data_IF_983091110290
#
_entry.id   IF_983091110290
#
_cell.length_a   1.000
_cell.length_b   1.000
_cell.length_c   1.000
_cell.angle_alpha   90.00
_cell.angle_beta   90.00
_cell.angle_gamma   90.00
#
_symmetry.space_group_name_H-M   'P 1'
#
loop_
_entity.id
_entity.type
_entity.pdbx_description
1 polymer ?
#
# COMPACT_ATOMS: atom_id res chain seq x y z
N UNK A 1 21.65 -8.40 15.82
CA UNK A 1 20.05 -9.18 15.76
C UNK A 1 19.75 -10.11 15.42
N UNK A 2 19.17 -10.84 15.78
CA UNK A 2 18.97 -12.35 16.00
C UNK A 2 18.70 -12.98 14.22
N UNK A 3 18.63 -14.01 13.87
CA UNK A 3 18.45 -14.21 12.78
C UNK A 3 17.51 -14.22 12.26
N UNK A 4 16.31 -13.83 13.03
CA UNK A 4 14.73 -14.22 12.88
C UNK A 4 14.70 -12.56 12.22
N UNK A 5 14.66 -11.45 13.05
CA UNK A 5 14.59 -10.08 12.96
C UNK A 5 15.60 -10.19 11.14
N UNK A 6 16.49 -10.12 11.11
CA UNK A 6 17.28 -10.07 10.08
C UNK A 6 16.36 -10.89 8.81
N UNK A 7 15.67 -11.81 8.93
CA UNK A 7 14.75 -12.32 7.76
C UNK A 7 14.02 -11.64 7.52
N UNK A 8 12.87 -10.92 8.78
CA UNK A 8 11.93 -10.39 8.45
C UNK A 8 12.36 -8.41 8.18
N UNK A 9 13.31 -8.10 8.07
CA UNK A 9 14.17 -6.82 7.79
C UNK A 9 14.19 -7.26 6.17
N UNK A 10 14.86 -8.34 5.35
CA UNK A 10 14.75 -8.19 4.20
C UNK A 10 13.68 -8.80 3.36
N UNK A 11 12.58 -9.37 4.02
CA UNK A 11 11.59 -9.24 3.48
C UNK A 11 10.69 -8.02 3.47
N UNK A 12 10.85 -6.75 4.75
CA UNK A 12 10.27 -5.46 4.42
C UNK A 12 10.87 -5.11 3.28
N UNK A 13 12.05 -5.50 3.31
CA UNK A 13 13.12 -4.40 2.01
C UNK A 13 11.94 -5.20 0.56
N UNK A 14 12.03 -6.34 0.29
CA UNK A 14 11.19 -7.27 -0.77
C UNK A 14 10.41 -6.27 -1.06
N UNK A 15 9.04 -6.37 0.05
CA UNK A 15 7.83 -5.75 -0.14
C UNK A 15 7.81 -4.55 -0.58
N UNK A 16 8.78 -3.50 -0.03
CA UNK A 16 8.87 -2.46 -0.45
C UNK A 16 9.31 -2.16 -2.03
N UNK A 17 10.03 -3.07 -2.43
CA UNK A 17 10.96 -3.37 -4.19
C UNK A 17 9.58 -3.90 -4.56
N UNK A 18 8.60 -4.45 -4.14
CA UNK A 18 7.59 -4.89 -4.72
C UNK A 18 6.48 -4.10 -5.22
N UNK A 19 6.23 -3.36 -3.96
CA UNK A 19 5.42 -1.80 -3.99
C UNK A 19 5.96 -0.96 -5.05
N UNK A 20 7.44 -0.67 -5.33
CA UNK A 20 7.80 0.13 -6.35
C UNK A 20 7.66 -0.02 -7.32
N UNK A 21 7.36 -1.48 -7.39
CA UNK A 21 7.30 -1.87 -8.82
C UNK A 21 5.87 -2.33 -9.38
N UNK A 22 5.03 -2.60 -8.86
CA UNK A 22 3.95 -2.40 -8.72
C UNK A 22 2.98 -0.90 -9.19
N UNK A 23 3.60 0.63 -8.12
CA UNK A 23 3.54 1.51 -8.75
C UNK A 23 4.05 2.16 -10.45
N UNK A 24 4.94 1.38 -10.78
CA UNK A 24 5.60 2.12 -11.81
C UNK A 24 5.01 1.19 -13.10
N UNK A 25 4.42 -0.22 -13.01
CA UNK A 25 3.62 -0.75 -13.52
C UNK A 25 1.85 -0.20 -13.93
N UNK A 26 1.47 0.76 -12.37
CA UNK A 26 0.25 1.23 -12.46
C UNK A 26 0.20 2.38 -13.40
N UNK A 27 1.36 3.33 -13.05
CA UNK A 27 1.65 4.44 -13.57
C UNK A 27 1.38 4.28 -15.61
N UNK A 28 2.44 3.02 -15.24
CA UNK A 28 2.47 3.08 -17.07
C UNK A 28 1.16 2.76 -17.58
N UNK A 29 0.46 1.64 -16.76
CA UNK A 29 -1.24 1.43 -17.38
C UNK A 29 -2.12 2.87 -17.55
N UNK A 30 -2.18 3.53 -16.49
CA UNK A 30 -2.77 4.88 -16.58
C UNK A 30 -2.23 5.63 -17.79
N UNK A 31 -0.92 6.17 -17.80
CA UNK A 31 -0.51 6.65 -19.02
C UNK A 31 -0.93 6.39 -19.99
N UNK A 32 -1.20 4.83 -20.69
CA UNK A 32 -1.53 4.22 -22.13
C UNK A 32 -2.91 4.30 -22.07
N UNK A 33 -4.09 4.18 -20.36
CA UNK A 33 -5.15 4.25 -20.75
C UNK A 33 -5.96 6.07 -21.19
N UNK A 34 -4.66 6.54 -20.68
CA UNK A 34 -4.83 8.29 -20.76
C UNK A 34 -5.24 8.54 -22.48
N UNK A 35 -4.49 7.23 -23.39
CA UNK A 35 -4.55 7.45 -24.74
C UNK A 35 -5.67 6.76 -25.46
N UNK A 36 -5.85 5.90 -24.93
CA UNK A 36 -6.56 4.29 -25.45
C UNK A 36 -7.89 4.31 -25.05
N UNK A 37 -8.24 4.89 -23.80
CA UNK A 37 -9.27 4.14 -23.31
C UNK A 37 -9.45 2.76 -23.10
N UNK A 38 -8.50 1.73 -23.52
CA UNK A 38 -9.17 0.40 -22.79
C UNK A 38 -9.64 -0.08 -21.85
N UNK A 39 -10.62 -0.94 -21.62
CA UNK A 39 -11.31 -1.74 -20.88
C UNK A 39 -9.99 -2.52 -20.08
N UNK A 40 -9.32 -3.20 -21.17
CA UNK A 40 -8.35 -3.69 -20.17
C UNK A 40 -7.10 -3.37 -19.30
N UNK A 41 -6.66 -2.50 -19.91
CA UNK A 41 -6.05 -0.93 -18.94
C UNK A 41 -6.52 -0.85 -17.94
N UNK A 42 -7.95 -0.20 -17.92
CA UNK A 42 -8.83 -0.23 -17.18
C UNK A 42 -8.82 -1.45 -15.79
N UNK A 43 -8.61 -2.39 -16.07
CA UNK A 43 -9.32 -3.53 -15.18
C UNK A 43 -7.34 -3.46 -14.81
N UNK A 44 -6.47 -3.69 -15.64
CA UNK A 44 -5.07 -3.45 -14.99
C UNK A 44 -4.45 -2.54 -14.02
N UNK A 45 -5.17 -1.19 -13.54
CA UNK A 45 -5.26 -0.27 -13.19
C UNK A 45 -5.72 -0.72 -11.77
N UNK A 46 -7.31 -1.61 -11.82
CA UNK A 46 -8.08 -2.01 -10.28
C UNK A 46 -6.74 -3.00 -10.07
N UNK A 47 -6.40 -3.57 -10.56
CA UNK A 47 -5.67 -4.81 -10.44
C UNK A 47 -4.12 -4.30 -9.61
N UNK A 48 -3.44 -3.14 -10.09
CA UNK A 48 -2.13 -3.12 -9.42
C UNK A 48 -2.91 -2.04 -8.39
N UNK A 49 -3.54 -1.69 -7.85
CA UNK A 49 -4.42 -1.15 -7.20
C UNK A 49 -4.51 -1.97 -5.68
N UNK A 50 -4.88 -2.75 -5.61
CA UNK A 50 -5.52 -4.20 -5.29
C UNK A 50 -4.13 -4.52 -4.78
N UNK A 51 -3.15 -5.15 -5.40
CA UNK A 51 -1.95 -5.69 -5.00
C UNK A 51 -1.02 -4.45 -4.09
N UNK A 52 -1.14 -3.05 -4.53
CA UNK A 52 -0.24 -2.40 -4.11
C UNK A 52 -0.98 -1.93 -2.44
N UNK A 53 -1.91 -1.95 -2.11
CA UNK A 53 -3.03 -1.87 -1.27
C UNK A 53 -2.42 -2.97 -0.20
N UNK A 54 -2.69 -4.30 -0.47
CA UNK A 54 -2.01 -4.94 -0.14
C UNK A 54 -0.77 -5.40 0.39
N UNK A 55 0.45 -4.69 -0.27
CA UNK A 55 1.82 -4.24 0.00
C UNK A 55 1.75 -3.12 1.02
N UNK A 56 0.93 -2.27 1.14
CA UNK A 56 1.31 -1.20 2.31
C UNK A 56 0.80 -1.97 3.14
N UNK A 57 -0.04 -2.78 3.90
CA UNK A 57 -0.68 -3.38 4.89
C UNK A 57 0.07 -4.55 4.97
N UNK A 58 0.70 -5.04 4.11
CA UNK A 58 1.89 -5.91 4.57
C UNK A 58 3.09 -5.66 5.18
N UNK A 59 3.73 -4.58 4.49
CA UNK A 59 4.52 -3.65 5.51
C UNK A 59 3.86 -3.04 6.74
N UNK A 60 3.28 -3.04 6.97
CA UNK A 60 2.70 -2.35 7.98
C UNK A 60 2.70 -3.62 9.15
N UNK A 61 2.17 -4.26 8.73
CA UNK A 61 2.41 -5.75 9.86
C UNK A 61 4.19 -6.22 10.05
N UNK A 62 4.79 -6.03 8.61
CA UNK A 62 5.79 -6.43 8.82
C UNK A 62 6.56 -5.86 9.74
N UNK A 63 6.61 -4.85 9.72
CA UNK A 63 7.20 -3.20 10.52
C UNK A 63 7.18 -3.82 12.23
N UNK A 64 5.77 -4.01 12.15
CA UNK A 64 5.07 -4.13 13.76
C UNK A 64 5.41 -5.01 14.32
N UNK A 65 6.08 -6.50 13.90
CA UNK A 65 6.63 -7.58 13.65
C UNK A 65 7.65 -7.62 13.74
N UNK A 66 8.97 -6.48 13.49
CA UNK A 66 9.84 -6.28 13.34
C UNK A 66 9.96 -5.48 15.07
N UNK A 67 9.33 -4.45 15.25
CA UNK A 67 9.66 -3.32 16.48
C UNK A 67 8.83 -4.17 17.69
N UNK A 68 8.23 -5.79 17.35
CA UNK A 68 7.82 -5.97 18.88
C UNK A 68 6.41 -5.72 18.76
N UNK A 69 5.60 -4.87 18.36
CA UNK A 69 4.33 -4.19 18.30
C UNK A 69 3.19 -4.63 17.97
N UNK A 70 3.76 -6.15 17.05
CA UNK A 70 2.30 -7.32 16.28
C UNK A 70 1.64 -7.32 17.18
N UNK A 71 0.36 -7.49 17.06
CA UNK A 71 -0.83 -8.00 17.94
C UNK A 71 -1.54 -8.95 16.64
N UNK A 72 -2.14 -10.10 17.11
CA UNK A 72 -2.76 -10.91 16.27
C UNK A 72 -4.05 -10.65 16.52
N UNK A 73 -4.99 -10.87 14.52
CA UNK A 73 -6.20 -10.73 14.34
C UNK A 73 -6.18 -8.94 14.16
N UNK A 74 -5.71 -8.29 13.80
CA UNK A 74 -5.49 -6.55 13.54
C UNK A 74 -6.25 -7.22 11.71
N UNK A 75 -7.19 -5.93 11.78
CA UNK A 75 -7.35 -5.65 10.38
C UNK A 75 -6.84 -4.93 9.65
N UNK A 76 -6.54 -4.86 7.97
CA UNK A 76 -5.60 -4.15 7.65
C UNK A 76 -5.40 -2.64 8.18
N UNK A 77 -6.74 -2.18 8.37
CA UNK A 77 -7.00 -0.40 9.30
C UNK A 77 -6.05 -0.63 10.53
N UNK A 78 -6.35 -1.68 11.06
CA UNK A 78 -5.84 -1.74 12.57
C UNK A 78 -4.14 -1.74 12.23
N UNK A 79 -3.97 -2.43 11.51
CA UNK A 79 -2.35 -2.36 11.62
C UNK A 79 -1.74 -1.20 10.63
N UNK A 80 -2.65 -0.57 9.81
CA UNK A 80 -2.35 0.78 9.16
C UNK A 80 -2.09 1.94 10.70
N UNK A 81 -3.34 1.82 11.10
CA UNK A 81 -3.39 2.92 12.42
C UNK A 81 -2.22 2.47 13.91
N UNK A 82 -1.76 1.23 13.69
CA UNK A 82 -0.74 0.81 14.85
C UNK A 82 0.52 1.09 14.19
N UNK A 83 0.83 0.47 13.38
CA UNK A 83 2.39 1.52 12.38
C UNK A 83 2.33 2.67 12.40
N UNK A 84 1.46 3.65 12.59
CA UNK A 84 1.47 5.12 12.59
C UNK A 84 1.44 5.52 14.36
N UNK A 85 1.23 5.02 15.39
CA UNK A 85 1.95 4.64 16.93
C UNK A 85 2.93 4.49 16.49
N UNK A 86 3.99 3.52 16.43
CA UNK A 86 4.91 2.76 16.82
C UNK A 86 5.90 3.99 15.66
N UNK A 87 5.50 4.46 14.96
CA UNK A 87 6.21 6.05 13.92
C UNK A 87 6.74 5.20 12.91
N UNK A 88 5.83 4.08 12.48
CA UNK A 88 6.04 3.72 10.61
C UNK A 88 6.09 4.85 9.53
N UNK A 89 4.37 5.40 10.05
CA UNK A 89 3.92 6.58 9.23
C UNK A 89 3.58 7.75 10.13
N UNK A 90 3.45 8.83 9.48
CA UNK A 90 2.93 9.85 9.89
C UNK A 90 1.27 9.81 10.44
N UNK A 91 0.57 11.06 10.46
CA UNK A 91 -0.65 11.37 10.50
C UNK A 91 -1.38 11.21 9.30
N UNK A 92 -0.99 12.07 8.48
CA UNK A 92 -1.46 12.50 7.27
C UNK A 92 -1.18 10.74 6.52
N UNK A 93 -0.50 10.67 6.12
CA UNK A 93 -0.33 9.33 5.68
C UNK A 93 -1.10 8.30 6.26
N UNK A 94 -1.02 8.12 6.94
CA UNK A 94 -2.09 7.34 7.94
C UNK A 94 -3.37 7.14 7.78
N UNK A 95 -4.26 8.59 7.73
CA UNK A 95 -5.22 8.78 7.38
C UNK A 95 -5.58 8.28 5.63
N UNK A 96 -4.72 8.69 4.88
CA UNK A 96 -4.69 8.57 3.56
C UNK A 96 -4.86 7.11 3.48
N UNK A 97 -3.66 6.02 3.79
CA UNK A 97 -3.58 4.68 3.29
C UNK A 97 -5.05 4.16 3.86
N UNK A 98 -5.90 4.42 5.17
CA UNK A 98 -6.74 4.10 5.03
C UNK A 98 -7.81 4.10 4.63
N UNK A 99 -7.54 5.21 3.60
CA UNK A 99 -8.78 5.18 2.69
C UNK A 99 -8.89 4.46 1.68
N UNK A 100 -7.66 4.16 1.34
CA UNK A 100 -7.00 3.09 0.00
C UNK A 100 -7.75 1.93 0.45
N UNK A 101 -7.39 1.22 1.99
CA UNK A 101 -7.64 -0.17 2.23
C UNK A 101 -9.19 0.12 2.50
N UNK A 102 -10.39 0.87 2.83
CA UNK A 102 -11.58 1.21 2.66
C UNK A 102 -12.10 0.67 1.46
N UNK A 103 -11.61 1.72 -0.09
CA UNK A 103 -11.84 1.66 -1.26
C UNK A 103 -11.72 -0.05 -1.46
N UNK A 104 -10.17 -0.39 -1.37
CA UNK A 104 -9.88 -1.72 -1.45
C UNK A 104 -11.06 -2.80 -1.18
N UNK A 105 -11.18 -2.82 0.46
CA UNK A 105 -12.35 -3.43 0.90
C UNK A 105 -13.45 -3.31 0.57
N UNK A 106 -14.56 -2.61 -0.10
CA UNK A 106 -16.00 -1.97 -0.60
C UNK A 106 -15.62 -2.82 -2.10
N UNK A 107 -14.32 -2.74 -2.97
CA UNK A 107 -14.49 -3.15 -4.13
C UNK A 107 -14.39 -4.41 -4.13
N UNK A 108 -13.93 -5.68 -3.15
CA UNK A 108 -13.63 -6.24 -3.00
C UNK A 108 -15.46 -7.07 -2.03
N UNK A 109 -15.57 -6.36 -1.71
CA UNK A 109 -16.76 -7.08 -0.54
C UNK A 109 -18.42 -6.28 -1.29
N UNK A 110 -18.09 -5.23 -1.63
CA UNK A 110 -19.44 -4.91 -2.15
C UNK A 110 -19.88 -4.70 -3.38
N UNK A 111 -20.41 -6.24 -3.65
CA UNK A 111 -20.40 -6.40 -5.05
C UNK A 111 -21.76 -6.15 -5.85
N UNK A 112 -22.73 -5.70 -5.02
CA UNK A 112 -23.88 -4.84 -5.83
C UNK A 112 -24.03 -3.10 -6.25
N UNK A 113 -22.30 -2.90 -5.92
CA UNK A 113 -21.89 -1.24 -5.89
C UNK A 113 -20.78 -1.13 -6.51
N UNK A 114 -19.85 -2.31 -7.28
CA UNK A 114 -19.13 -2.94 -7.42
C UNK A 114 -18.61 -1.57 -9.01
N UNK A 115 -19.14 -1.00 -9.67
CA UNK A 115 -19.21 -0.39 -10.92
C UNK A 115 -18.50 1.13 -10.18
N UNK A 116 -19.59 1.46 -8.87
CA UNK A 116 -19.78 2.88 -8.61
C UNK A 116 -18.22 2.81 -7.80
N UNK A 117 -17.44 1.55 -7.05
CA UNK A 117 -16.48 1.65 -6.44
C UNK A 117 -15.24 1.80 -7.26
N UNK A 118 -15.08 0.58 -8.50
CA UNK A 118 -14.18 1.22 -9.61
C UNK A 118 -13.95 2.36 -9.98
N UNK A 119 -15.17 3.57 -10.13
CA UNK A 119 -15.36 4.97 -10.66
C UNK A 119 -14.12 5.54 -9.10
N UNK A 120 -14.60 5.16 -8.00
CA UNK A 120 -14.01 5.88 -6.87
C UNK A 120 -12.62 5.52 -6.78
N UNK A 121 -12.30 4.25 -7.25
CA UNK A 121 -10.80 3.80 -6.80
C UNK A 121 -9.66 4.47 -8.74
N UNK A 122 -10.55 4.51 -9.13
CA UNK A 122 -10.15 5.00 -10.69
C UNK A 122 -9.56 6.37 -10.35
N UNK A 123 -10.39 7.12 -10.10
CA UNK A 123 -10.51 8.74 -9.76
C UNK A 123 -9.62 8.24 -8.56
N UNK A 124 -9.15 8.04 -7.35
CA UNK A 124 -8.36 7.96 -6.53
C UNK A 124 -7.19 7.86 -7.09
N UNK A 125 -6.58 6.66 -7.79
CA UNK A 125 -5.40 6.56 -8.83
C UNK A 125 -4.63 8.02 -9.67
N UNK A 126 -5.88 8.21 -10.37
CA UNK A 126 -5.19 9.43 -11.14
C UNK A 126 -5.31 10.96 -10.28
N UNK A 127 -5.76 11.15 -9.14
CA UNK A 127 -5.50 12.62 -8.09
C UNK A 127 -4.88 12.38 -7.06
N UNK A 128 -4.42 11.16 -6.57
CA UNK A 128 -4.04 11.30 -5.55
C UNK A 128 -2.45 10.43 -5.89
N UNK A 129 -1.98 10.32 -7.00
CA UNK A 129 -0.95 9.17 -7.30
C UNK A 129 0.21 10.04 -6.53
N UNK A 130 0.63 11.19 -6.11
CA UNK A 130 1.48 11.49 -5.35
C UNK A 130 1.80 10.86 -4.23
N UNK A 131 0.49 11.10 -3.49
CA UNK A 131 0.59 10.18 -2.05
C UNK A 131 1.31 8.63 -2.24
N UNK A 132 1.00 7.99 -2.48
CA UNK A 132 1.65 6.53 -2.91
C UNK A 132 2.93 6.89 -3.27
N UNK A 133 3.30 7.72 -4.13
CA UNK A 133 4.52 8.13 -3.92
C UNK A 133 5.79 8.27 -2.72
N UNK A 134 4.95 9.18 -2.34
CA UNK A 134 5.25 10.06 -0.71
C UNK A 134 5.38 8.67 0.25
N UNK A 135 4.03 7.54 0.18
CA UNK A 135 4.49 6.99 1.32
C UNK A 135 5.37 5.54 0.96
N UNK A 136 5.74 5.56 -0.67
CA UNK A 136 7.30 4.70 -0.62
C UNK A 136 8.70 5.77 -0.12
N UNK A 137 8.50 7.13 -0.46
CA UNK A 137 9.77 7.46 -0.13
C UNK A 137 9.96 7.17 1.27
N UNK A 138 8.76 7.75 2.39
CA UNK A 138 9.03 7.39 3.48
C UNK A 138 9.16 6.30 4.62
N UNK A 139 8.97 5.80 3.42
CA UNK A 139 9.32 3.80 4.04
C UNK A 139 10.15 3.66 3.66
N UNK A 140 10.57 4.06 2.69
CA UNK A 140 12.33 3.69 2.16
C UNK A 140 13.36 4.15 3.47
N UNK A 141 12.83 5.39 3.59
CA UNK A 141 13.69 6.32 4.69
C UNK A 141 13.79 5.82 6.11
N UNK A 142 12.45 5.75 6.40
CA UNK A 142 12.27 4.57 7.93
C UNK A 142 13.35 3.31 7.78
N UNK A 143 13.16 2.45 6.98
CA UNK A 143 13.70 1.15 6.82
C UNK A 143 15.40 1.94 6.67
N UNK A 144 15.69 2.75 5.98
CA UNK A 144 17.12 3.13 6.26
C UNK A 144 17.53 3.71 7.33
N UNK A 145 17.06 4.34 8.35
CA UNK A 145 17.05 4.97 9.65
C UNK A 145 17.31 4.10 10.53
N UNK A 146 15.99 3.23 10.97
CA UNK A 146 16.31 1.95 11.76
C UNK A 146 16.71 1.08 11.52
N UNK A 147 16.97 0.64 10.40
CA UNK A 147 17.62 -0.76 10.41
C UNK A 147 19.62 -0.70 10.20
N UNK A 148 19.69 0.75 9.93
CA UNK A 148 21.17 1.06 9.53
C UNK A 148 22.34 0.39 10.60
N UNK A 149 21.82 -0.18 11.79
CA UNK A 149 22.81 -0.57 13.21
C UNK A 149 22.19 -2.30 12.65
#
# INVERSE_FOLDING_TARGET
MTPYYKYKKERLKSKLSMAKDTLTLMQGAMKEYANTNSVYLRRSILGYFQDFTEYIIDMCETYLVITDNYVDKCSGIELIKRSRIYGFLDDTLSEFLVTLVRLRNRYTHDYYKRDRVEEDIFKCCFSEMMYLEIFLQITDSEIHLKFKR
#
